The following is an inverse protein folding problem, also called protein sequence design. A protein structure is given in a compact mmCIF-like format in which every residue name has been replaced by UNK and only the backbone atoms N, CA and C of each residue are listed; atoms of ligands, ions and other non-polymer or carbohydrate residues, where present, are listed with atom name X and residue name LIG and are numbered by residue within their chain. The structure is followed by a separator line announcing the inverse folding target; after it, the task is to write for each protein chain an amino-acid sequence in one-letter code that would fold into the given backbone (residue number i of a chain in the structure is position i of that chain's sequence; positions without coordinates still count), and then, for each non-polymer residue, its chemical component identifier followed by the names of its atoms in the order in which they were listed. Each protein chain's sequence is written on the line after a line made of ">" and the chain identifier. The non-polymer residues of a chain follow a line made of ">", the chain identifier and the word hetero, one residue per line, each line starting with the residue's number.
data_IF_239976687816
#
_entry.id   IF_239976687816
#
_cell.length_a   1.000
_cell.length_b   1.000
_cell.length_c   1.000
_cell.angle_alpha   90.00
_cell.angle_beta   90.00
_cell.angle_gamma   90.00
#
_symmetry.space_group_name_H-M   'P 1'
#
loop_
_entity.id
_entity.type
_entity.pdbx_description
1 polymer ?
#
# COMPACT_ATOMS: atom_id res chain seq x y z
N UNK A 1 1.35 15.25 -5.83
CA UNK A 1 0.84 15.76 -4.22
C UNK A 1 1.14 14.71 -3.30
N UNK A 2 1.09 14.92 -2.42
CA UNK A 2 0.99 13.81 -1.53
C UNK A 2 0.08 13.50 -1.03
N UNK A 3 -0.84 12.69 -0.88
CA UNK A 3 -2.47 12.82 0.06
C UNK A 3 -1.69 12.07 1.43
N UNK A 4 -2.04 12.64 2.04
CA UNK A 4 -1.89 12.12 3.33
C UNK A 4 -3.19 11.72 4.04
N UNK A 5 -3.19 10.32 5.06
CA UNK A 5 -4.70 9.72 5.45
C UNK A 5 -4.19 10.75 7.03
N UNK A 6 -5.72 10.59 7.66
CA UNK A 6 -5.82 11.11 9.04
C UNK A 6 -4.81 10.93 9.72
N UNK A 7 -3.99 9.87 9.86
CA UNK A 7 -3.19 9.42 11.01
C UNK A 7 -2.01 10.29 10.74
N UNK A 8 -1.46 11.17 11.65
CA UNK A 8 -0.17 11.27 11.74
C UNK A 8 0.91 9.89 12.18
N UNK A 9 1.83 10.01 11.60
CA UNK A 9 2.93 8.38 11.49
C UNK A 9 3.80 8.95 12.59
N UNK A 10 4.40 8.00 13.19
CA UNK A 10 5.49 8.18 14.05
C UNK A 10 6.61 7.81 13.20
N UNK A 11 7.60 8.66 13.48
CA UNK A 11 9.14 8.27 13.32
C UNK A 11 9.76 6.89 12.78
N UNK A 12 9.10 6.52 14.00
CA UNK A 12 9.69 4.81 14.64
C UNK A 12 8.53 3.62 13.21
N UNK A 13 7.20 3.95 12.72
CA UNK A 13 6.74 3.36 11.30
C UNK A 13 7.11 3.49 10.02
N UNK A 14 7.72 4.61 10.00
CA UNK A 14 8.40 5.73 8.54
C UNK A 14 9.57 4.66 8.46
N UNK A 15 10.42 4.64 10.00
CA UNK A 15 11.53 4.06 9.47
C UNK A 15 11.78 2.37 9.59
N UNK A 16 10.66 1.71 9.95
CA UNK A 16 10.67 0.56 9.84
C UNK A 16 9.88 -0.23 8.12
N UNK A 17 9.24 1.26 7.85
CA UNK A 17 8.56 0.72 6.98
C UNK A 17 9.66 0.92 5.90
N UNK A 18 10.75 2.05 5.78
CA UNK A 18 12.20 1.47 5.45
C UNK A 18 12.67 0.24 5.07
N UNK A 19 12.85 -0.28 6.47
CA UNK A 19 13.44 -1.10 6.90
C UNK A 19 12.94 -2.44 6.54
N UNK A 20 11.92 -2.64 6.20
CA UNK A 20 11.00 -4.04 6.00
C UNK A 20 10.44 -4.68 6.82
N UNK A 21 10.85 -4.05 8.47
CA UNK A 21 11.02 -4.67 10.08
C UNK A 21 9.69 -5.47 9.94
N UNK A 22 8.47 -4.85 9.42
CA UNK A 22 7.15 -4.79 9.82
C UNK A 22 6.48 -6.23 8.81
N UNK A 23 7.63 -6.90 7.99
CA UNK A 23 7.12 -7.74 6.98
C UNK A 23 6.12 -6.32 5.26
N UNK A 24 6.06 -7.03 4.69
CA UNK A 24 5.32 -6.39 3.50
C UNK A 24 4.50 -7.45 2.82
N UNK A 25 3.20 -7.59 2.43
CA UNK A 25 2.59 -8.22 1.39
C UNK A 25 2.95 -7.55 -0.54
N UNK A 26 3.11 -8.56 -0.98
CA UNK A 26 3.06 -8.04 -2.88
C UNK A 26 2.60 -8.61 -3.58
N UNK A 27 1.70 -7.57 -4.41
CA UNK A 27 0.54 -7.85 -4.74
C UNK A 27 0.82 -7.30 -6.18
N UNK A 28 1.04 -8.46 -7.11
CA UNK A 28 1.69 -8.10 -8.89
C UNK A 28 1.20 -8.39 -10.10
N UNK A 29 -0.85 -8.04 -9.78
CA UNK A 29 -1.38 -8.40 -10.92
C UNK A 29 -2.56 -7.90 -10.53
N UNK A 30 -3.79 -7.60 -10.86
CA UNK A 30 -5.24 -7.17 -10.80
C UNK A 30 -5.55 -8.39 -10.03
N UNK A 31 -6.22 -8.75 -8.05
CA UNK A 31 -6.88 -9.07 -7.26
C UNK A 31 -5.86 -7.98 -5.79
N UNK A 32 -6.31 -8.38 -4.93
CA UNK A 32 -6.26 -8.26 -3.44
C UNK A 32 -5.41 -8.52 -2.71
N UNK A 33 -5.17 -7.86 -1.79
CA UNK A 33 -4.81 -8.38 -0.33
C UNK A 33 -4.88 -7.48 0.34
N UNK A 34 -5.14 -8.55 2.04
CA UNK A 34 -5.57 -7.81 2.94
C UNK A 34 -5.34 -8.47 4.15
N UNK A 35 -5.67 -7.92 5.65
CA UNK A 35 -5.47 -8.25 6.46
C UNK A 35 -6.62 -8.67 7.83
N UNK A 36 -7.28 -8.62 6.85
CA UNK A 36 -9.13 -8.72 7.93
C UNK A 36 -9.64 -9.84 8.20
N UNK A 37 -9.03 -10.14 9.30
CA UNK A 37 -9.59 -11.68 9.95
C UNK A 37 -9.62 -11.33 11.40
N UNK A 38 -9.31 -9.46 11.74
CA UNK A 38 -9.42 -8.85 13.20
C UNK A 38 -9.71 -8.14 13.39
N UNK A 39 -11.10 -7.82 13.28
CA UNK A 39 -11.75 -6.28 13.20
C UNK A 39 -11.41 -5.22 14.82
N UNK A 40 -10.26 -5.41 15.41
CA UNK A 40 -9.74 -4.48 16.34
C UNK A 40 -8.81 -3.46 16.19
N UNK A 41 -8.45 -3.76 14.79
CA UNK A 41 -8.00 -2.52 14.25
C UNK A 41 -6.78 -2.71 14.42
N UNK A 42 -5.82 -3.77 15.20
CA UNK A 42 -4.00 -4.03 15.04
C UNK A 42 -3.64 -3.90 13.96
N UNK A 43 -4.38 -5.09 13.27
CA UNK A 43 -3.18 -5.31 11.56
C UNK A 43 -4.09 -4.30 10.35
N UNK A 44 -3.07 -3.98 9.91
CA UNK A 44 -3.37 -2.80 8.77
C UNK A 44 -2.41 -2.79 7.84
N UNK A 45 -1.97 -2.44 6.95
CA UNK A 45 -0.97 -1.68 6.04
C UNK A 45 -1.36 0.02 6.29
N UNK A 46 0.07 -0.13 6.74
CA UNK A 46 0.80 1.45 7.04
C UNK A 46 1.21 1.88 6.01
N UNK A 47 1.61 1.63 4.86
CA UNK A 47 1.60 2.11 3.45
C UNK A 47 1.74 1.22 2.61
N UNK A 48 1.21 1.57 1.22
CA UNK A 48 1.17 1.34 -0.27
C UNK A 48 2.24 1.64 -1.48
N UNK A 49 3.45 0.98 -1.43
CA UNK A 49 3.86 1.51 -2.70
C UNK A 49 3.63 0.98 -4.16
N UNK A 50 3.84 2.07 -5.29
CA UNK A 50 3.81 1.41 -6.92
C UNK A 50 5.59 1.42 -7.05
N UNK A 51 5.75 0.02 -7.20
CA UNK A 51 7.21 -0.31 -7.64
C UNK A 51 7.14 -0.68 -8.98
N UNK A 52 8.06 -0.50 -9.75
CA UNK A 52 8.05 -0.71 -11.03
C UNK A 52 9.37 -2.05 -11.06
N UNK A 53 9.45 -3.05 -11.37
CA UNK A 53 9.96 -4.20 -11.46
C UNK A 53 11.21 -4.17 -12.74
N UNK A 54 12.41 -3.87 -12.68
CA UNK A 54 13.47 -3.52 -13.74
C UNK A 54 13.36 -1.91 -14.48
N UNK A 55 14.92 -1.02 -14.38
CA UNK A 55 15.07 -0.22 -14.57
C UNK A 55 14.42 -0.02 -16.16
N UNK A 56 14.29 -0.46 -17.05
CA UNK A 56 13.47 -0.34 -18.68
C UNK A 56 12.04 -0.29 -18.43
N UNK A 57 10.91 0.19 -17.54
CA UNK A 57 9.47 0.11 -17.58
C UNK A 57 9.65 1.87 -17.98
N UNK A 58 8.49 1.69 -18.93
CA UNK A 58 8.17 3.37 -19.44
C UNK A 58 7.50 4.13 -17.98
N UNK A 59 8.05 5.30 -17.85
CA UNK A 59 7.51 5.92 -17.06
C UNK A 59 5.85 6.16 -17.12
N UNK A 60 5.22 5.76 -17.92
CA UNK A 60 3.87 5.50 -18.27
C UNK A 60 2.92 4.66 -17.75
N UNK A 61 3.65 3.67 -16.95
CA UNK A 61 3.04 2.33 -16.32
C UNK A 61 2.17 2.99 -15.00
N UNK A 62 1.06 2.48 -15.05
CA UNK A 62 0.48 2.99 -14.13
C UNK A 62 -0.30 1.60 -13.07
N UNK A 63 -0.72 1.68 -12.59
CA UNK A 63 -1.56 0.68 -11.35
C UNK A 63 -2.55 1.76 -10.57
N UNK A 64 -3.70 0.92 -11.08
CA UNK A 64 -4.93 1.65 -9.89
C UNK A 64 -5.43 0.55 -8.93
N UNK A 65 -5.99 1.40 -7.74
CA UNK A 65 -6.02 0.79 -6.33
C UNK A 65 -7.40 0.68 -5.81
N UNK A 66 -7.96 0.43 -4.74
CA UNK A 66 -8.63 1.02 -4.20
C UNK A 66 -8.10 0.45 -2.80
N UNK A 67 -8.42 1.10 -1.77
CA UNK A 67 -8.23 0.36 -0.32
C UNK A 67 -9.35 0.82 0.25
N UNK A 68 -9.32 -0.11 1.85
CA UNK A 68 -10.71 -0.09 2.39
C UNK A 68 -9.90 -0.13 4.08
N UNK A 69 -10.47 0.78 5.10
CA UNK A 69 -9.53 0.96 5.80
C UNK A 69 -10.93 0.97 7.17
N UNK A 70 -10.43 0.77 7.99
CA UNK A 70 -11.65 0.11 9.51
C UNK A 70 -11.25 1.97 10.12
N UNK A 71 -10.37 2.91 9.87
CA UNK A 71 -10.25 4.08 10.57
C UNK A 71 -10.65 5.21 9.83
N UNK A 72 -10.89 4.88 8.49
CA UNK A 72 -12.14 6.18 7.69
C UNK A 72 -10.69 6.71 7.03
N UNK A 73 -9.76 5.73 6.90
CA UNK A 73 -8.59 6.31 4.83
C UNK A 73 -8.65 5.75 4.24
N UNK A 74 -10.31 5.50 3.70
CA UNK A 74 -10.68 4.81 2.70
C UNK A 74 -9.67 5.32 0.96
N UNK A 75 -9.12 4.73 0.41
CA UNK A 75 -8.74 5.13 -1.09
C UNK A 75 -9.99 4.44 -2.13
N UNK A 76 -10.47 5.01 -2.91
CA UNK A 76 -11.61 5.40 -3.68
C UNK A 76 -10.32 5.03 -4.67
N UNK A 77 -10.66 4.91 -6.08
CA UNK A 77 -9.83 5.25 -7.57
C UNK A 77 -8.72 5.76 -7.56
N UNK A 78 -7.66 5.22 -7.52
CA UNK A 78 -6.82 5.74 -7.09
C UNK A 78 -5.22 5.36 -8.19
N UNK A 79 -5.02 6.21 -8.87
CA UNK A 79 -3.81 5.59 -9.49
C UNK A 79 -2.69 6.23 -9.21
N UNK A 80 -1.96 5.26 -8.85
CA UNK A 80 -0.32 5.20 -8.60
C UNK A 80 0.68 5.29 -10.04
N UNK A 81 2.33 5.92 -10.01
CA UNK A 81 2.33 5.71 -10.95
C UNK A 81 3.65 4.77 -9.96
N UNK A 82 5.10 4.43 -10.95
CA UNK A 82 6.39 4.03 -10.05
C UNK A 82 6.91 4.83 -8.84
N UNK A 83 6.99 4.20 -7.97
CA UNK A 83 7.67 5.25 -6.85
C UNK A 83 6.78 6.22 -6.02
N UNK A 84 5.45 5.79 -6.15
CA UNK A 84 4.73 6.57 -5.81
C UNK A 84 4.38 6.08 -4.39
N UNK A 85 4.32 6.52 -3.07
CA UNK A 85 3.82 5.66 -2.12
C UNK A 85 2.46 6.62 -1.35
N UNK A 86 1.43 5.85 -0.38
CA UNK A 86 0.49 6.01 0.12
C UNK A 86 0.56 6.18 1.58
N UNK A 87 0.58 6.79 2.00
CA UNK A 87 0.41 6.00 3.68
C UNK A 87 -1.17 6.64 4.38
N UNK A 88 -1.31 5.92 4.93
CA UNK A 88 -2.67 5.26 5.38
C UNK A 88 -2.92 4.21 6.21
N UNK A 89 -3.82 3.97 6.98
CA UNK A 89 -4.10 2.99 7.94
C UNK A 89 -5.37 1.88 6.76
N UNK A 90 -4.46 1.07 6.12
CA UNK A 90 -5.32 0.32 4.89
C UNK A 90 -5.44 -1.01 5.42
N UNK A 91 -7.03 -1.62 5.68
CA UNK A 91 -7.01 -3.10 6.19
C UNK A 91 -7.15 -4.31 4.66
N UNK A 92 -7.28 -3.64 3.25
CA UNK A 92 -7.87 -4.39 2.66
C UNK A 92 -7.60 -3.11 1.24
N UNK A 93 -6.20 -3.85 -0.15
CA UNK A 93 -5.84 -2.92 -0.66
C UNK A 93 -6.24 -3.89 -2.52
N UNK A 94 -6.74 -3.46 -3.00
CA UNK A 94 -7.27 -4.42 -4.43
C UNK A 94 -6.78 -3.14 -5.15
N UNK A 95 -6.26 -4.03 -6.11
CA UNK A 95 -5.54 -3.59 -7.38
C UNK A 95 -6.55 -3.75 -8.86
N UNK A 96 -7.23 -2.98 -9.47
CA UNK A 96 -8.63 -2.86 -10.22
C UNK A 96 -7.83 -2.92 -11.74
N UNK A 97 -7.16 -1.98 -11.84
CA UNK A 97 -6.45 -1.62 -13.03
C UNK A 97 -5.12 -2.12 -12.83
N UNK A 98 -4.29 -2.72 -13.68
CA UNK A 98 -2.37 -2.89 -14.12
C UNK A 98 -2.10 -2.50 -15.86
N UNK A 99 -1.72 -1.53 -15.68
CA UNK A 99 -1.38 -1.45 -17.39
C UNK A 99 0.02 -2.40 -17.74
N UNK A 100 1.01 -2.98 -16.58
CA UNK A 100 2.20 -3.60 -16.68
C UNK A 100 2.27 -4.90 -15.95
N UNK A 101 2.66 -5.99 -16.84
CA UNK A 101 3.10 -7.01 -15.54
C UNK A 101 4.41 -6.80 -14.67
N UNK A 102 4.97 -5.64 -14.71
CA UNK A 102 6.20 -5.19 -14.32
C UNK A 102 5.83 -3.95 -13.33
N UNK A 103 4.67 -3.91 -13.26
CA UNK A 103 4.05 -3.16 -11.93
C UNK A 103 3.65 -4.03 -10.54
N UNK A 104 3.96 -3.55 -9.32
CA UNK A 104 3.81 -4.20 -8.21
C UNK A 104 3.35 -3.40 -7.15
N UNK A 105 2.17 -3.65 -6.43
CA UNK A 105 2.11 -3.13 -5.40
C UNK A 105 2.88 -3.75 -4.46
N UNK A 106 3.83 -3.25 -3.46
CA UNK A 106 4.31 -3.31 -1.92
C UNK A 106 3.62 -2.63 -0.73
N UNK A 107 2.42 -3.89 -0.20
CA UNK A 107 2.01 -3.04 1.32
C UNK A 107 2.51 -3.47 3.00
N UNK A 108 3.14 -2.48 3.05
CA UNK A 108 3.69 -2.53 4.24
C UNK A 108 3.00 -2.82 5.65
N UNK A 109 2.88 -3.86 6.38
CA UNK A 109 2.21 -3.94 7.57
C UNK A 109 2.56 -2.76 8.64
N UNK A 110 1.76 -2.27 9.39
CA UNK A 110 1.54 -1.44 10.43
C UNK A 110 1.77 -2.33 11.66
N UNK A 111 2.31 -1.57 12.65
CA UNK A 111 2.46 -2.51 14.12
C UNK A 111 1.72 -3.34 14.20
N UNK A 112 2.29 -4.97 14.04
CA UNK A 112 1.33 -5.93 14.75
C UNK A 112 1.54 -5.81 16.03
N UNK A 113 0.87 -5.90 16.63
CA UNK A 113 0.89 -6.03 18.08
C UNK A 113 0.87 -7.36 18.63
N UNK A 114 1.92 -8.45 18.75
CA UNK A 114 2.05 -9.42 19.57
C UNK A 114 1.37 -9.57 21.04
#
# INVERSE_FOLDING_TARGET
>A
MGHKGLREFSGEEIGNVSIGQLGFEMITSTGSAGTSGLKDGKDYFCAIKAVLGSASGSSTSEIVITAESLQGDDLSTTVMLPGDIIWGCFNYVNITTNTSSLMKIIAYHGKKSS
#
